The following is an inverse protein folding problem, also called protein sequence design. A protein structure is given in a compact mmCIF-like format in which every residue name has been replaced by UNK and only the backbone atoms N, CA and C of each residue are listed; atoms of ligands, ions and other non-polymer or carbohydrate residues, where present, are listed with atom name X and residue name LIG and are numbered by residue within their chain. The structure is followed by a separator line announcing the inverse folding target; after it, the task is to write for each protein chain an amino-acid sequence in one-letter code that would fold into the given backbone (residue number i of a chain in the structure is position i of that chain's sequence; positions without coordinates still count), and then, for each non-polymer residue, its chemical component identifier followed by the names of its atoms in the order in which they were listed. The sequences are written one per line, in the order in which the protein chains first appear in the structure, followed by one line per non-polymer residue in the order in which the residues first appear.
data_IF_934900999224
#
_entry.id   IF_934900999224
#
_cell.length_a   1.000
_cell.length_b   1.000
_cell.length_c   1.000
_cell.angle_alpha   90.00
_cell.angle_beta   90.00
_cell.angle_gamma   90.00
#
_symmetry.space_group_name_H-M   'P 1'
#
loop_
_entity.id
_entity.type
_entity.pdbx_description
1 polymer ?
#
# COMPACT_ATOMS: atom_id res chain seq x y z
N UNK A 1 -43.72 -20.83 -14.81
CA UNK A 1 -42.76 -19.97 -14.72
C UNK A 1 -41.46 -20.55 -14.66
N UNK A 2 -40.78 -20.27 -15.72
CA UNK A 2 -39.09 -20.68 -15.66
C UNK A 2 -38.45 -19.49 -15.04
N UNK A 3 -37.77 -20.36 -14.21
CA UNK A 3 -36.53 -19.32 -13.69
C UNK A 3 -35.71 -19.40 -14.44
N UNK A 4 -35.22 -18.25 -15.14
CA UNK A 4 -34.07 -17.91 -15.77
C UNK A 4 -32.85 -18.18 -14.99
N UNK A 5 -32.10 -19.15 -14.93
CA UNK A 5 -30.62 -19.68 -14.28
C UNK A 5 -29.54 -18.17 -15.17
N UNK A 6 -29.81 -17.58 -14.33
CA UNK A 6 -28.64 -16.61 -14.66
C UNK A 6 -26.92 -17.58 -14.99
N UNK A 7 -26.71 -17.42 -15.89
CA UNK A 7 -25.61 -18.04 -16.67
C UNK A 7 -23.88 -17.37 -15.70
N UNK A 8 -23.23 -18.26 -15.07
CA UNK A 8 -22.23 -17.67 -13.75
C UNK A 8 -20.94 -17.40 -14.71
N UNK A 9 -21.09 -17.57 -16.32
CA UNK A 9 -20.35 -17.18 -16.68
C UNK A 9 -20.33 -15.51 -17.39
N UNK A 10 -21.59 -15.19 -17.32
CA UNK A 10 -21.57 -13.85 -17.07
C UNK A 10 -21.59 -12.56 -16.36
N UNK A 11 -21.08 -13.43 -15.36
CA UNK A 11 -20.47 -12.90 -13.99
C UNK A 11 -19.35 -12.44 -14.18
N UNK A 12 -18.38 -13.37 -15.26
CA UNK A 12 -16.81 -13.58 -15.54
C UNK A 12 -16.67 -12.45 -16.23
N UNK A 13 -17.95 -12.07 -17.29
CA UNK A 13 -17.20 -10.78 -18.26
C UNK A 13 -17.71 -9.48 -17.52
N UNK A 14 -17.90 -9.07 -16.08
CA UNK A 14 -17.29 -8.10 -15.79
C UNK A 14 -16.67 -7.99 -14.34
N UNK A 15 -15.21 -8.65 -15.11
CA UNK A 15 -14.14 -8.00 -14.03
C UNK A 15 -14.26 -8.64 -13.13
N UNK A 16 -13.26 -8.57 -11.55
CA UNK A 16 -13.65 -9.39 -10.18
C UNK A 16 -14.76 -8.62 -9.64
N UNK A 17 -15.41 -9.00 -8.62
CA UNK A 17 -16.91 -9.04 -8.28
C UNK A 17 -16.30 -7.84 -6.76
N UNK A 18 -17.17 -7.14 -6.59
CA UNK A 18 -16.97 -5.75 -6.14
C UNK A 18 -16.35 -6.48 -4.47
N UNK A 19 -16.64 -7.56 -3.80
CA UNK A 19 -16.54 -8.13 -2.73
C UNK A 19 -14.97 -8.75 -2.80
N UNK A 20 -14.45 -8.95 -4.18
CA UNK A 20 -12.67 -9.50 -3.99
C UNK A 20 -11.91 -7.89 -3.99
N UNK A 21 -12.65 -6.98 -4.65
CA UNK A 21 -12.01 -5.48 -4.95
C UNK A 21 -11.85 -5.22 -3.56
N UNK A 22 -12.85 -5.52 -2.58
CA UNK A 22 -12.77 -4.94 -1.13
C UNK A 22 -11.97 -5.47 -0.11
N UNK A 23 -11.78 -6.76 -0.53
CA UNK A 23 -10.73 -8.01 -0.08
C UNK A 23 -9.28 -7.56 -0.09
N UNK A 24 -8.81 -7.26 -1.61
CA UNK A 24 -7.73 -6.71 -1.57
C UNK A 24 -7.24 -4.96 -1.42
N UNK A 25 -8.15 -4.23 -0.83
CA UNK A 25 -8.21 -3.17 -0.29
C UNK A 25 -8.19 -3.16 0.90
N UNK A 26 -8.90 -3.82 1.47
CA UNK A 26 -8.52 -4.36 2.93
C UNK A 26 -6.73 -5.12 3.34
N UNK A 27 -6.45 -5.78 2.48
CA UNK A 27 -5.48 -6.54 2.56
C UNK A 27 -4.07 -5.06 2.16
N UNK A 28 -4.61 -4.17 1.37
CA UNK A 28 -3.88 -3.47 1.40
C UNK A 28 -3.81 -1.97 2.52
N UNK A 29 -4.46 -1.76 3.16
CA UNK A 29 -4.41 -1.27 4.33
C UNK A 29 -4.23 -2.42 5.75
N UNK A 30 -4.06 -3.48 5.46
CA UNK A 30 -2.80 -4.18 6.48
C UNK A 30 -1.71 -4.20 6.33
N UNK A 31 -1.11 -4.19 4.93
CA UNK A 31 0.40 -4.10 3.98
C UNK A 31 1.19 -2.78 4.79
N UNK A 32 0.05 -1.71 4.45
CA UNK A 32 0.52 -0.16 4.67
C UNK A 32 0.78 -0.13 6.20
N UNK A 33 0.24 -0.57 7.43
CA UNK A 33 -0.03 -0.66 8.53
C UNK A 33 1.71 -1.46 9.19
N UNK A 34 1.58 -2.17 8.39
CA UNK A 34 2.42 -3.16 8.53
C UNK A 34 4.43 -2.63 7.84
N UNK A 35 3.81 -2.44 7.12
CA UNK A 35 4.87 -1.13 6.41
C UNK A 35 5.50 0.19 7.61
N UNK A 36 4.54 0.72 7.93
CA UNK A 36 4.65 1.38 8.91
C UNK A 36 5.59 1.42 10.20
N UNK A 37 4.97 -0.01 10.83
CA UNK A 37 5.55 -0.23 12.02
C UNK A 37 6.85 -1.02 11.62
N UNK A 38 7.26 -1.34 10.41
CA UNK A 38 8.60 -1.57 9.98
C UNK A 38 9.86 -0.18 9.90
N UNK A 39 9.16 0.57 9.19
CA UNK A 39 9.85 1.72 8.96
C UNK A 39 10.23 2.57 10.90
N UNK A 40 9.33 2.35 11.93
CA UNK A 40 9.50 2.62 12.83
C UNK A 40 10.56 1.91 14.02
N UNK A 41 10.86 0.66 13.46
CA UNK A 41 11.91 -0.75 13.35
C UNK A 41 13.32 -0.22 12.65
N UNK A 42 12.97 0.60 11.93
CA UNK A 42 14.34 1.10 11.05
C UNK A 42 14.93 2.21 11.73
N UNK A 43 14.21 3.02 11.88
CA UNK A 43 14.09 4.16 12.83
C UNK A 43 14.74 3.90 14.00
N UNK A 44 14.16 2.82 14.89
CA UNK A 44 15.68 2.59 16.69
C UNK A 44 17.03 2.02 15.73
N UNK A 45 16.57 1.32 14.53
CA UNK A 45 17.50 0.62 14.33
C UNK A 45 19.11 1.63 13.97
N UNK A 46 18.56 2.81 13.17
CA UNK A 46 19.34 3.49 12.67
C UNK A 46 19.89 4.56 13.76
N UNK A 47 19.22 4.45 14.90
CA UNK A 47 19.71 4.76 16.49
C UNK A 47 20.67 4.00 17.43
N UNK A 48 20.64 3.00 17.09
CA UNK A 48 21.46 2.07 17.69
C UNK A 48 23.00 2.48 18.10
N UNK A 49 23.53 2.94 17.30
CA UNK A 49 24.99 2.80 17.84
C UNK A 49 25.60 4.21 17.14
N UNK A 50 26.40 5.19 17.85
CA UNK A 50 26.98 6.39 17.12
C UNK A 50 27.74 5.93 15.73
N UNK A 51 27.89 6.56 14.75
CA UNK A 51 28.78 6.37 14.02
C UNK A 51 29.89 6.77 14.29
N UNK A 52 31.03 6.42 14.45
CA UNK A 52 31.96 6.56 14.62
C UNK A 52 33.21 7.06 13.96
N UNK A 53 32.22 7.64 12.34
CA UNK A 53 33.08 7.53 10.99
C UNK A 53 32.09 8.88 10.36
N UNK A 54 32.89 9.71 10.13
CA UNK A 54 31.82 10.86 9.57
C UNK A 54 31.37 10.74 8.13
N UNK A 55 31.04 9.32 7.30
CA UNK A 55 30.58 8.97 6.50
C UNK A 55 29.64 8.37 6.32
N UNK A 56 29.91 7.68 7.49
CA UNK A 56 28.24 6.92 8.33
C UNK A 56 27.24 7.70 8.81
N UNK A 57 28.13 9.35 9.12
CA UNK A 57 26.88 9.98 9.33
C UNK A 57 25.80 10.96 8.73
N UNK A 58 26.57 11.19 7.64
CA UNK A 58 25.44 11.41 6.48
C UNK A 58 25.22 10.99 6.02
N UNK A 59 25.11 9.00 5.70
CA UNK A 59 24.85 8.46 5.30
C UNK A 59 23.46 7.74 6.20
N UNK A 60 23.48 8.31 7.67
CA UNK A 60 22.46 8.12 8.69
C UNK A 60 21.64 9.46 8.54
N UNK A 61 22.00 10.49 8.34
CA UNK A 61 20.97 11.58 7.80
C UNK A 61 20.19 11.63 6.68
N UNK A 62 20.75 10.98 5.32
CA UNK A 62 19.89 10.81 4.42
C UNK A 62 19.11 10.04 4.43
N UNK A 63 18.88 8.50 5.15
CA UNK A 63 18.07 7.24 5.28
C UNK A 63 16.94 8.08 6.18
N UNK A 64 17.44 8.68 7.07
CA UNK A 64 16.49 9.29 8.16
C UNK A 64 15.76 10.36 6.86
N UNK A 65 16.01 10.77 6.32
CA UNK A 65 15.65 11.72 5.19
C UNK A 65 14.40 10.99 4.29
N UNK A 66 14.88 9.93 3.71
CA UNK A 66 14.24 8.98 2.98
C UNK A 66 13.05 8.63 3.46
N UNK A 67 13.38 8.11 5.30
CA UNK A 67 12.17 7.29 5.84
C UNK A 67 10.91 8.38 6.09
N UNK A 68 11.52 9.43 6.40
CA UNK A 68 10.11 10.84 6.38
C UNK A 68 9.48 10.53 5.21
N UNK A 69 10.49 10.98 4.03
CA UNK A 69 9.40 11.12 2.92
C UNK A 69 8.31 9.55 2.33
N UNK A 70 9.19 8.38 2.57
CA UNK A 70 8.16 7.55 2.88
C UNK A 70 7.17 7.33 3.71
N UNK A 71 7.23 8.33 4.92
CA UNK A 71 6.06 8.09 5.82
C UNK A 71 4.74 8.57 5.58
N UNK A 72 5.25 9.74 4.82
CA UNK A 72 4.60 10.91 4.32
C UNK A 72 3.66 10.32 3.07
N UNK A 73 3.95 9.14 2.19
CA UNK A 73 3.67 8.57 1.11
C UNK A 73 2.62 7.66 1.68
N UNK A 74 3.18 6.86 2.58
CA UNK A 74 2.46 5.46 3.33
C UNK A 74 1.14 6.10 3.89
N UNK A 75 1.25 7.71 4.42
CA UNK A 75 -0.01 8.00 4.89
C UNK A 75 -0.89 8.95 4.07
N UNK A 76 -0.48 9.24 3.13
CA UNK A 76 -1.45 9.67 1.71
C UNK A 76 -2.28 8.33 1.35
N UNK A 77 -1.11 7.35 0.81
CA UNK A 77 -1.93 5.72 0.06
C UNK A 77 -2.92 5.29 1.41
N UNK A 78 -2.49 5.01 2.39
CA UNK A 78 -3.56 4.41 3.64
C UNK A 78 -4.87 5.74 3.36
N UNK A 79 -4.65 7.08 3.28
CA UNK A 79 -5.58 7.71 3.16
C UNK A 79 -6.71 7.63 1.96
N UNK A 80 -5.99 7.34 0.39
CA UNK A 80 -6.58 7.24 -0.72
C UNK A 80 -7.23 5.56 -0.51
N UNK A 81 -6.75 4.83 -0.30
CA UNK A 81 -7.27 3.38 0.01
C UNK A 81 -8.92 3.10 1.38
N UNK A 82 -8.46 4.10 1.76
CA UNK A 82 -9.70 4.25 2.84
C UNK A 82 -10.74 5.22 2.42
N UNK A 83 -10.40 6.12 1.37
CA UNK A 83 -11.85 6.99 0.81
C UNK A 83 -12.06 6.04 -0.19
N UNK A 84 -11.06 5.22 -1.26
CA UNK A 84 -11.99 4.25 -1.55
C UNK A 84 -12.47 2.94 -1.17
N UNK A 85 -12.71 2.53 -0.12
CA UNK A 85 -13.45 1.75 0.44
C UNK A 85 -14.82 2.28 0.66
N UNK A 86 -14.58 3.67 1.19
CA UNK A 86 -16.00 4.64 1.87
C UNK A 86 -16.78 4.64 0.49
N UNK A 87 -16.15 4.69 -0.71
CA UNK A 87 -16.51 4.82 -1.36
C UNK A 87 -17.15 3.81 -2.32
N UNK A 88 -16.59 2.25 -2.21
CA UNK A 88 -17.19 1.34 -2.12
C UNK A 88 -18.64 0.85 -1.53
N UNK A 89 -18.75 1.41 -0.31
CA UNK A 89 -20.05 1.43 0.37
C UNK A 89 -21.24 2.37 -0.03
N UNK A 90 -20.63 3.07 -0.39
CA UNK A 90 -21.69 4.22 -1.23
C UNK A 90 -22.27 3.29 -2.24
N UNK A 91 -21.67 2.66 -3.30
CA UNK A 91 -22.12 2.09 -4.34
C UNK A 91 -22.95 0.95 -4.13
N UNK A 92 -22.37 0.14 -3.15
CA UNK A 92 -23.44 -0.74 -2.36
C UNK A 92 -24.79 -0.88 -2.32
N UNK A 93 -24.44 0.51 -2.09
CA UNK A 93 -26.11 1.38 -1.16
C UNK A 93 -26.95 1.53 -2.76
N UNK A 94 -26.55 2.33 -3.38
CA UNK A 94 -26.74 3.18 -4.27
C UNK A 94 -27.40 2.49 -5.43
N UNK A 95 -27.16 1.06 -5.58
CA UNK A 95 -27.45 0.02 -6.01
C UNK A 95 -27.64 0.24 -8.07
N UNK A 96 -27.53 1.82 -8.23
CA UNK A 96 -27.55 2.24 -9.80
C UNK A 96 -25.84 3.10 -9.30
N UNK A 97 -24.70 2.47 -10.61
CA UNK A 97 -23.72 3.28 -10.60
C UNK A 97 -22.97 2.10 -11.21
N UNK A 98 -22.52 2.79 -12.75
CA UNK A 98 -21.19 2.39 -13.54
C UNK A 98 -20.19 2.03 -12.54
N UNK A 99 -19.68 1.31 -12.06
CA UNK A 99 -18.69 0.61 -11.12
C UNK A 99 -17.10 1.34 -11.83
N UNK A 100 -17.29 1.72 -12.96
CA UNK A 100 -15.84 1.89 -13.93
C UNK A 100 -15.00 3.03 -13.31
N UNK A 101 -15.34 3.87 -12.99
CA UNK A 101 -14.59 4.85 -12.28
C UNK A 101 -14.47 4.36 -11.01
N UNK A 102 -14.49 3.30 -10.17
CA UNK A 102 -14.17 3.05 -8.82
C UNK A 102 -13.39 1.82 -9.60
N UNK A 103 -13.16 0.75 -10.20
CA UNK A 103 -12.59 -0.55 -10.86
C UNK A 103 -10.70 0.32 -11.26
N UNK A 104 -11.36 1.78 -11.81
CA UNK A 104 -10.35 2.53 -13.03
C UNK A 104 -9.32 3.14 -11.42
N UNK A 105 -9.85 3.60 -10.39
CA UNK A 105 -9.20 4.16 -9.18
C UNK A 105 -8.23 3.03 -8.82
N UNK A 106 -9.03 1.89 -8.46
CA UNK A 106 -8.77 0.48 -7.70
C UNK A 106 -7.51 -0.03 -8.38
N UNK A 107 -7.54 0.18 -9.87
CA UNK A 107 -6.66 -1.07 -10.70
C UNK A 107 -4.51 0.31 -10.16
N UNK A 108 -5.19 1.97 -10.27
CA UNK A 108 -4.56 2.66 -10.16
C UNK A 108 -3.91 2.80 -8.54
N UNK A 109 -4.83 2.61 -7.23
CA UNK A 109 -4.19 2.17 -6.28
C UNK A 109 -3.29 0.56 -6.41
N UNK A 110 -3.66 -0.39 -7.29
CA UNK A 110 -2.95 -1.42 -7.54
C UNK A 110 -1.21 -1.09 -7.78
N UNK A 111 -1.66 -0.27 -9.11
CA UNK A 111 -0.36 -0.30 -9.26
C UNK A 111 0.70 0.69 -8.45
N UNK A 112 0.31 1.64 -7.90
CA UNK A 112 0.80 2.19 -6.86
C UNK A 112 1.63 1.49 -5.50
N UNK A 113 0.62 0.41 -5.17
CA UNK A 113 0.92 -0.70 -4.14
C UNK A 113 2.05 -1.48 -4.08
N UNK A 114 2.24 -2.00 -5.61
CA UNK A 114 2.94 -2.61 -6.25
C UNK A 114 4.34 -2.33 -6.57
N UNK A 115 4.50 -0.57 -7.04
CA UNK A 115 5.82 0.09 -7.00
C UNK A 115 6.20 0.77 -5.76
N UNK A 116 5.76 0.72 -4.47
CA UNK A 116 6.09 0.86 -3.41
C UNK A 116 6.35 -0.42 -2.34
N UNK A 117 5.58 -1.42 -2.56
CA UNK A 117 6.31 -2.92 -2.03
C UNK A 117 8.17 -3.17 -3.34
N UNK A 118 8.10 -2.68 -3.97
CA UNK A 118 9.49 -3.09 -4.88
C UNK A 118 10.35 -1.66 -4.18
N UNK A 119 9.98 -0.89 -4.25
CA UNK A 119 10.72 0.78 -3.71
C UNK A 119 10.95 0.15 -1.57
N UNK A 120 10.46 -0.32 -0.87
CA UNK A 120 10.39 -0.81 0.37
C UNK A 120 11.07 -1.71 0.28
N UNK A 121 10.97 -2.81 -0.77
CA UNK A 121 12.42 -3.80 -0.57
C UNK A 121 13.55 -3.19 -1.10
N UNK A 122 13.58 -2.64 -2.08
CA UNK A 122 15.00 -1.78 -1.90
C UNK A 122 15.68 -0.71 -0.84
N UNK A 123 14.24 -0.26 -0.20
CA UNK A 123 15.05 0.36 0.62
C UNK A 123 15.64 -0.29 1.86
N UNK A 124 14.89 -1.72 2.34
CA UNK A 124 15.16 -2.31 3.23
C UNK A 124 16.94 -2.95 3.27
N UNK A 125 17.13 -3.22 1.80
CA UNK A 125 18.53 -3.63 1.09
C UNK A 125 19.47 -2.61 1.60
N UNK A 126 18.95 -1.11 1.69
CA UNK A 126 20.19 0.12 2.05
C UNK A 126 20.34 0.23 3.14
N UNK A 127 18.91 0.01 4.12
CA UNK A 127 19.01 -0.26 5.85
C UNK A 127 19.62 -1.05 5.95
N UNK A 128 19.72 -2.35 5.75
CA UNK A 128 20.76 -3.54 6.58
C UNK A 128 22.62 -3.56 5.78
N UNK A 129 22.64 -2.66 4.58
CA UNK A 129 23.80 -2.56 4.03
C UNK A 129 24.54 -1.06 4.90
N UNK A 130 23.99 -0.56 5.46
CA UNK A 130 24.17 0.38 6.84
C UNK A 130 24.16 0.30 8.35
N UNK A 131 23.66 -0.87 8.34
CA UNK A 131 23.60 -1.32 9.38
C UNK A 131 24.93 -2.19 9.75
N UNK A 132 24.93 -3.07 8.71
CA UNK A 132 25.81 -3.88 8.58
C UNK A 132 27.93 -3.30 8.50
N UNK A 133 27.46 -2.11 7.75
CA UNK A 133 28.68 -1.19 7.79
C UNK A 133 29.70 -0.05 9.10
N UNK A 134 28.08 -0.36 10.49
CA UNK A 134 28.49 0.00 11.30
C UNK A 134 29.41 -0.42 12.60
#
# INVERSE_FOLDING_TARGET
MTATIENPKSVFLLGAGLDVLHHESTEWLETIAFWKDEMRFFDKLLHLSDPLVSDLKTQREMLESLERIQGLILDQLEKEVTEHEKYLAKLERNKDGADWDYREKHRRLKEEMEALDTDFKDFKKVVFSYVKSL
#
